data_IF_795042668834
#
_entry.id   IF_795042668834
#
_cell.length_a   1.000
_cell.length_b   1.000
_cell.length_c   1.000
_cell.angle_alpha   90.00
_cell.angle_beta   90.00
_cell.angle_gamma   90.00
#
_symmetry.space_group_name_H-M   'P 1'
#
loop_
_entity.id
_entity.type
_entity.pdbx_description
1 polymer ?
#
# COMPACT_ATOMS: atom_id res chain seq x y z
N UNK A 1 -0.65 13.37 -2.55
CA UNK A 1 -1.40 12.66 -2.03
C UNK A 1 -1.68 12.33 -0.62
N UNK A 2 -2.89 12.12 -0.10
CA UNK A 2 -3.36 12.00 0.80
C UNK A 2 -2.58 11.67 1.94
N UNK A 3 -2.09 11.91 2.89
CA UNK A 3 -1.22 11.28 4.42
C UNK A 3 -2.16 10.18 5.09
N UNK A 4 -1.64 8.93 5.24
CA UNK A 4 -2.44 8.21 5.85
C UNK A 4 -2.04 8.22 7.40
N UNK A 5 -3.51 7.87 8.49
CA UNK A 5 -2.96 8.22 9.42
C UNK A 5 -3.08 6.60 10.22
N UNK A 6 -2.09 5.70 10.32
CA UNK A 6 -2.60 4.31 11.08
C UNK A 6 -2.55 4.82 12.57
N UNK A 7 -3.54 3.77 13.14
CA UNK A 7 -3.37 3.64 14.58
C UNK A 7 -2.53 4.23 15.83
N UNK A 8 -2.70 5.21 16.09
CA UNK A 8 -1.64 5.72 16.91
C UNK A 8 -1.94 5.11 18.47
N UNK A 9 -0.84 4.47 19.14
CA UNK A 9 -0.97 3.85 20.18
C UNK A 9 0.31 4.50 20.78
N UNK A 10 0.73 4.17 22.48
CA UNK A 10 1.63 4.68 23.16
C UNK A 10 2.94 2.99 22.79
N UNK A 11 3.69 2.97 21.85
CA UNK A 11 4.76 2.15 21.35
C UNK A 11 5.79 2.91 21.84
N UNK A 12 6.31 2.05 23.08
CA UNK A 12 7.82 2.41 23.41
C UNK A 12 8.52 4.46 22.89
N UNK A 13 8.66 4.66 24.11
CA UNK A 13 9.13 5.76 24.73
C UNK A 13 9.87 5.76 23.48
N UNK A 14 10.89 7.16 23.49
CA UNK A 14 9.70 9.02 23.23
C UNK A 14 10.78 9.46 21.81
N UNK A 15 9.87 10.34 21.33
CA UNK A 15 10.11 11.01 20.33
C UNK A 15 8.80 12.05 20.28
N UNK A 16 7.64 11.86 20.67
CA UNK A 16 6.32 12.48 19.74
C UNK A 16 5.80 13.05 20.95
N UNK A 17 5.93 12.51 22.12
CA UNK A 17 5.17 13.04 23.49
C UNK A 17 5.07 12.05 24.47
N UNK A 18 4.53 11.78 25.73
CA UNK A 18 4.56 10.91 26.71
C UNK A 18 3.09 10.70 26.96
N UNK A 19 1.69 11.46 26.04
CA UNK A 19 0.76 10.93 26.43
C UNK A 19 0.45 11.16 24.70
N UNK A 20 -1.12 10.27 24.71
CA UNK A 20 -1.71 10.08 23.12
C UNK A 20 -1.77 11.00 22.64
N UNK A 21 -2.84 12.31 23.70
CA UNK A 21 -2.69 13.51 23.06
C UNK A 21 -1.24 13.79 22.23
N UNK A 22 -0.24 14.39 22.78
CA UNK A 22 0.39 14.75 22.24
C UNK A 22 1.60 13.72 21.09
N UNK A 23 1.28 12.72 21.22
CA UNK A 23 1.78 11.83 19.73
C UNK A 23 0.32 12.02 18.70
N UNK A 24 -0.34 12.13 19.05
CA UNK A 24 -1.41 12.35 18.00
C UNK A 24 -1.49 14.29 17.60
N UNK A 25 -1.15 14.60 18.04
CA UNK A 25 -0.67 16.42 17.97
C UNK A 25 0.22 16.16 17.11
N UNK A 26 1.62 15.32 17.54
CA UNK A 26 2.45 15.46 16.50
C UNK A 26 2.85 14.98 15.06
N UNK A 27 2.07 13.72 15.11
CA UNK A 27 2.04 12.75 13.92
C UNK A 27 0.53 13.69 13.09
N UNK A 28 -0.22 14.21 13.60
CA UNK A 28 -1.79 14.74 12.63
C UNK A 28 -1.59 16.13 12.26
N UNK A 29 -0.32 16.94 12.97
CA UNK A 29 0.39 18.50 12.96
C UNK A 29 1.27 18.15 11.65
N UNK A 30 2.04 16.97 10.61
CA UNK A 30 2.54 17.22 10.12
C UNK A 30 1.43 16.78 8.39
N UNK A 31 0.22 16.33 8.60
CA UNK A 31 -0.63 16.48 7.76
C UNK A 31 -0.82 18.18 7.31
N UNK A 32 -0.23 18.62 6.14
CA UNK A 32 -0.20 19.37 5.25
C UNK A 32 -2.08 20.03 4.93
N UNK A 33 -2.50 19.32 4.43
CA UNK A 33 -4.18 19.75 4.08
C UNK A 33 -5.17 18.85 3.90
N UNK A 34 -5.02 17.82 4.07
CA UNK A 34 -5.85 16.44 3.81
C UNK A 34 -5.06 15.47 4.20
N UNK A 35 -5.84 14.21 5.00
CA UNK A 35 -5.66 12.88 5.55
C UNK A 35 -6.63 12.22 5.26
N UNK A 36 -6.44 10.48 5.35
CA UNK A 36 -6.99 9.36 5.56
C UNK A 36 -6.74 9.23 7.14
N UNK A 37 -7.82 9.12 7.90
CA UNK A 37 -7.12 7.96 9.30
C UNK A 37 -8.24 6.73 9.73
N UNK A 38 -6.98 5.83 9.97
CA UNK A 38 -7.08 4.24 10.27
C UNK A 38 -8.15 4.73 11.14
N UNK A 39 -9.07 3.33 12.02
CA UNK A 39 -9.85 3.51 13.00
C UNK A 39 -9.15 3.39 14.86
N UNK A 40 -8.95 4.65 15.05
CA UNK A 40 -8.48 4.89 16.26
C UNK A 40 -8.37 4.50 17.82
N UNK A 41 -7.75 3.55 18.10
CA UNK A 41 -8.10 3.07 19.50
C UNK A 41 -8.89 4.05 20.58
N UNK A 42 -7.72 5.34 20.90
CA UNK A 42 -8.08 6.25 21.62
C UNK A 42 -9.05 7.37 21.07
N UNK A 43 -9.95 7.76 22.12
CA UNK A 43 -11.02 8.75 21.38
C UNK A 43 -9.84 10.22 21.69
N UNK A 44 -8.75 10.62 22.11
CA UNK A 44 -8.02 12.16 22.02
C UNK A 44 -7.43 11.98 20.56
N UNK A 45 -7.55 10.86 19.81
CA UNK A 45 -7.02 11.26 18.36
C UNK A 45 -7.74 11.73 18.00
N UNK A 46 -9.29 11.45 18.22
CA UNK A 46 -10.42 12.34 17.26
C UNK A 46 -10.57 13.36 17.69
N UNK A 47 -10.33 13.85 19.04
CA UNK A 47 -10.56 14.99 19.50
C UNK A 47 -9.28 16.07 18.80
N UNK A 48 -8.43 15.55 19.05
CA UNK A 48 -7.26 16.33 18.21
C UNK A 48 -6.92 16.46 16.47
N UNK A 49 -7.88 15.42 15.52
CA UNK A 49 -8.22 15.45 14.67
C UNK A 49 -9.24 16.60 14.33
N UNK A 50 -10.39 16.66 15.11
CA UNK A 50 -11.20 17.56 15.33
C UNK A 50 -11.03 19.47 15.28
N UNK A 51 -9.89 19.03 16.44
CA UNK A 51 -9.22 20.32 16.69
C UNK A 51 -8.96 21.47 15.63
N UNK A 52 -8.00 20.11 14.97
CA UNK A 52 -6.68 20.37 13.99
C UNK A 52 -7.74 20.92 12.58
N UNK A 53 -8.77 20.47 12.24
CA UNK A 53 -10.06 20.85 10.77
C UNK A 53 -10.34 22.40 11.72
N UNK A 54 -10.62 22.33 12.51
CA UNK A 54 -11.35 23.34 13.30
C UNK A 54 -10.36 24.76 13.01
N UNK A 55 -9.26 24.29 13.78
CA UNK A 55 -8.27 25.22 13.83
C UNK A 55 -7.37 25.85 12.55
N UNK A 56 -7.36 24.81 11.18
CA UNK A 56 -5.95 24.83 10.36
C UNK A 56 -7.11 24.69 8.95
N UNK A 57 -8.29 24.38 8.76
CA UNK A 57 -8.62 23.93 7.64
C UNK A 57 -8.48 22.10 7.20
N UNK A 58 -7.84 21.31 8.07
CA UNK A 58 -7.77 20.78 7.48
C UNK A 58 -8.48 19.35 7.36
N UNK A 59 -8.78 18.61 6.57
CA UNK A 59 -9.69 17.65 6.12
C UNK A 59 -9.11 16.13 6.71
N UNK A 60 -9.97 15.22 8.09
CA UNK A 60 -9.33 14.51 7.81
C UNK A 60 -10.77 12.99 7.97
N UNK A 61 -10.71 12.81 7.23
CA UNK A 61 -11.78 12.10 6.61
C UNK A 61 -11.64 10.16 7.32
N UNK A 62 -12.32 9.91 7.76
CA UNK A 62 -11.98 8.35 8.25
C UNK A 62 -11.98 7.02 6.82
N UNK A 63 -11.52 6.19 6.98
CA UNK A 63 -11.46 4.94 5.96
C UNK A 63 -12.54 4.42 5.72
N UNK A 64 -13.53 4.19 6.56
CA UNK A 64 -14.91 3.68 5.78
C UNK A 64 -15.63 4.72 5.14
N UNK A 65 -15.71 5.72 5.12
CA UNK A 65 -16.26 6.94 4.38
C UNK A 65 -15.81 6.20 2.57
N UNK A 66 -14.71 5.50 2.95
CA UNK A 66 -13.94 5.02 1.16
C UNK A 66 -13.76 3.46 1.07
N UNK A 67 -14.80 2.80 2.15
CA UNK A 67 -14.19 1.05 1.85
C UNK A 67 -15.71 0.91 1.52
N UNK A 68 -15.74 0.35 0.31
CA UNK A 68 -16.39 -0.50 -0.55
C UNK A 68 -17.33 -1.54 0.19
N UNK A 69 -18.42 -2.26 0.10
CA UNK A 69 -19.37 -3.24 0.19
C UNK A 69 -17.99 -4.33 -0.21
N UNK A 70 -17.42 -4.70 -1.07
CA UNK A 70 -16.99 -5.11 -2.05
C UNK A 70 -15.53 -5.51 -1.52
N UNK A 71 -14.79 -4.04 -0.90
CA UNK A 71 -13.66 -4.29 -0.73
C UNK A 71 -13.49 -4.41 0.79
N UNK A 72 -14.83 -4.62 1.27
CA UNK A 72 -14.74 -5.11 3.08
C UNK A 72 -14.95 -6.89 2.83
N UNK A 73 -15.47 -7.47 1.81
CA UNK A 73 -15.59 -8.61 1.63
C UNK A 73 -14.26 -9.12 1.04
N UNK A 74 -13.16 -8.96 0.47
CA UNK A 74 -12.22 -9.05 0.14
C UNK A 74 -10.82 -9.06 1.10
N UNK A 75 -11.51 -7.62 1.97
CA UNK A 75 -10.63 -7.22 2.93
C UNK A 75 -10.42 -8.62 4.18
N UNK A 76 -12.23 -9.03 4.45
CA UNK A 76 -12.25 -9.74 5.36
C UNK A 76 -11.60 -11.63 5.02
N UNK A 77 -11.96 -11.82 3.58
CA UNK A 77 -11.13 -12.87 2.93
C UNK A 77 -9.75 -12.81 3.41
N UNK A 78 -9.06 -11.81 3.09
CA UNK A 78 -7.50 -12.03 3.14
C UNK A 78 -6.72 -12.19 4.89
N UNK A 79 -8.34 -11.48 5.62
CA UNK A 79 -7.95 -11.65 7.22
C UNK A 79 -8.01 -13.03 7.75
N UNK A 80 -9.17 -13.46 7.19
CA UNK A 80 -9.68 -15.06 7.57
C UNK A 80 -8.18 -16.27 7.08
N UNK A 81 -8.07 -15.81 5.55
CA UNK A 81 -6.48 -16.85 5.32
C UNK A 81 -5.73 -16.87 5.36
N UNK A 82 -4.97 -15.52 6.16
CA UNK A 82 -3.84 -15.14 6.49
C UNK A 82 -3.78 -14.82 8.05
N UNK A 83 -5.00 -15.11 9.16
CA UNK A 83 -4.90 -15.25 10.28
C UNK A 83 -4.93 -13.59 11.03
N UNK A 84 -4.58 -12.91 10.27
CA UNK A 84 -4.07 -11.48 10.09
C UNK A 84 -4.96 -10.75 11.65
N UNK A 85 -3.65 -9.82 12.85
CA UNK A 85 -4.34 -9.60 13.92
C UNK A 85 -4.21 -8.44 13.33
N UNK A 86 -5.68 -7.45 14.56
CA UNK A 86 -6.60 -6.52 13.57
C UNK A 86 -5.68 -5.42 13.07
N UNK A 87 -4.45 -4.89 14.25
CA UNK A 87 -3.71 -4.08 13.33
C UNK A 87 -3.06 -4.19 12.02
N UNK A 88 -2.83 -5.41 11.27
CA UNK A 88 -2.41 -5.73 10.01
C UNK A 88 -3.63 -5.36 8.86
N UNK A 89 -4.79 -6.10 9.57
CA UNK A 89 -6.24 -5.62 9.01
C UNK A 89 -5.88 -4.19 8.45
N UNK A 90 -5.75 -3.24 9.41
CA UNK A 90 -6.19 -1.84 9.30
C UNK A 90 -4.96 -1.17 8.25
N UNK A 91 -3.77 -2.06 8.50
CA UNK A 91 -2.48 -0.93 7.54
C UNK A 91 -2.94 -1.80 6.46
N UNK A 92 -3.33 -3.15 5.86
CA UNK A 92 -3.62 -3.27 4.77
C UNK A 92 -4.71 -2.93 4.13
N UNK A 93 -6.15 -2.25 5.08
CA UNK A 93 -7.32 -1.60 4.16
C UNK A 93 -6.54 -0.22 4.24
N UNK A 94 -5.37 0.09 4.56
CA UNK A 94 -4.71 1.88 4.31
C UNK A 94 -4.34 2.03 3.08
N UNK A 95 -3.68 0.76 3.45
CA UNK A 95 -2.24 0.93 1.92
C UNK A 95 -3.38 0.44 0.85
N UNK A 96 -3.87 -0.34 0.80
CA UNK A 96 -4.60 -0.96 -0.62
C UNK A 96 -5.31 0.38 -1.04
N UNK A 97 -6.02 0.98 -0.28
CA UNK A 97 -7.22 2.72 -0.28
C UNK A 97 -5.91 3.36 -0.52
N UNK A 98 -4.46 3.95 -0.13
CA UNK A 98 -3.77 4.83 -0.94
C UNK A 98 -3.10 4.36 -2.04
N UNK A 99 -2.98 3.12 -2.34
CA UNK A 99 -2.65 2.45 -3.80
C UNK A 99 -3.70 3.22 -4.64
N UNK A 100 -4.55 2.48 -4.83
CA UNK A 100 -5.73 2.48 -5.14
C UNK A 100 -6.28 4.13 -6.11
N UNK A 101 -6.29 5.22 -4.90
CA UNK A 101 -6.58 6.56 -4.59
C UNK A 101 -5.46 7.45 -5.51
N UNK A 102 -4.09 7.01 -5.14
CA UNK A 102 -3.05 7.44 -6.17
C UNK A 102 -2.67 7.33 -7.31
N UNK A 103 -3.54 5.48 -7.24
CA UNK A 103 -2.82 5.47 -8.73
C UNK A 103 -4.27 5.11 -9.63
N UNK A 104 -5.47 5.38 -9.56
CA UNK A 104 -6.79 5.46 -10.25
C UNK A 104 -6.85 6.11 -11.29
N UNK A 105 -6.14 7.13 -11.49
CA UNK A 105 -6.42 8.15 -12.66
C UNK A 105 -5.00 7.57 -13.82
N UNK A 106 -4.27 7.11 -14.04
CA UNK A 106 -3.79 6.16 -14.37
C UNK A 106 -3.57 4.62 -14.48
N UNK A 107 -3.28 3.92 -15.82
CA UNK A 107 -2.57 2.32 -15.95
C UNK A 107 -1.42 2.37 -15.82
N UNK A 108 -0.63 1.88 -15.53
CA UNK A 108 0.85 1.33 -14.74
C UNK A 108 0.62 0.11 -15.35
N UNK A 109 2.17 0.04 -16.23
CA UNK A 109 2.92 -1.03 -16.60
C UNK A 109 3.55 -1.55 -14.72
N UNK A 110 3.25 -2.91 -14.47
CA UNK A 110 3.32 -3.09 -13.10
C UNK A 110 4.71 -4.30 -13.39
N UNK A 111 6.39 -2.84 -13.03
CA UNK A 111 7.29 -4.03 -13.15
C UNK A 111 7.71 -4.85 -11.73
N UNK A 112 7.67 -6.42 -12.03
CA UNK A 112 7.51 -7.08 -10.78
C UNK A 112 8.39 -8.43 -10.55
N UNK A 113 8.30 -9.00 -9.20
CA UNK A 113 8.69 -10.65 -9.11
C UNK A 113 8.36 -10.70 -7.44
N UNK A 114 8.29 -12.17 -7.07
CA UNK A 114 8.09 -12.24 -6.26
C UNK A 114 9.56 -13.64 -5.37
N UNK A 115 9.16 -13.64 -4.21
CA UNK A 115 9.65 -14.58 -3.13
C UNK A 115 8.47 -15.72 -2.72
N UNK A 116 8.51 -17.06 -3.51
CA UNK A 116 7.99 -18.34 -3.06
C UNK A 116 6.96 -18.24 -1.56
N UNK A 117 7.58 -17.38 -0.32
CA UNK A 117 6.64 -17.47 1.24
C UNK A 117 5.90 -16.22 0.99
N UNK A 118 5.75 -15.74 -0.40
CA UNK A 118 4.81 -14.49 -0.50
C UNK A 118 3.42 -14.43 -1.26
N UNK A 119 2.63 -14.02 -0.89
CA UNK A 119 1.18 -14.13 -1.30
C UNK A 119 0.91 -13.58 -2.73
N UNK A 120 1.81 -13.77 -3.51
CA UNK A 120 1.98 -12.96 -4.73
C UNK A 120 1.12 -12.77 -5.48
N UNK A 121 -0.26 -14.27 -5.75
CA UNK A 121 -1.84 -13.92 -6.69
C UNK A 121 -2.70 -13.16 -6.04
N UNK A 122 -2.51 -12.72 -4.18
CA UNK A 122 -3.60 -11.94 -3.97
C UNK A 122 -3.30 -10.50 -4.17
N UNK A 123 -1.85 -10.14 -4.08
CA UNK A 123 -1.23 -8.97 -4.67
C UNK A 123 -1.59 -8.76 -6.03
N UNK A 124 -0.80 -9.29 -7.02
CA UNK A 124 -1.79 -9.37 -8.33
C UNK A 124 -3.32 -8.90 -8.38
N UNK A 125 -4.28 -9.87 -7.93
CA UNK A 125 -5.54 -9.37 -8.06
C UNK A 125 -5.67 -8.40 -7.73
N UNK A 126 -5.28 -7.75 -6.04
CA UNK A 126 -5.41 -6.52 -5.84
C UNK A 126 -4.62 -4.98 -6.63
N UNK A 127 -3.51 -5.51 -7.56
CA UNK A 127 -3.01 -4.47 -8.09
C UNK A 127 -3.61 -5.25 -9.89
N UNK A 128 -4.47 -5.99 -10.17
CA UNK A 128 -5.17 -5.76 -11.47
C UNK A 128 -5.59 -4.42 -11.80
N UNK A 129 -6.85 -3.90 -11.33
CA UNK A 129 -7.20 -3.16 -11.83
C UNK A 129 -6.78 -2.16 -11.84
N UNK A 130 -5.38 -1.69 -11.59
CA UNK A 130 -5.29 -0.44 -11.96
C UNK A 130 -3.37 -0.56 -12.76
N UNK A 131 -3.52 -1.59 -13.42
CA UNK A 131 -2.21 -2.35 -14.37
C UNK A 131 -2.86 -2.48 -15.72
N UNK A 132 -1.90 -2.52 -16.90
CA UNK A 132 -2.58 -2.77 -18.26
C UNK A 132 -1.40 -4.12 -18.11
N UNK A 133 -0.44 -4.05 -17.95
CA UNK A 133 0.73 -5.00 -18.12
C UNK A 133 1.48 -5.49 -17.05
N UNK A 134 2.57 -6.47 -16.94
CA UNK A 134 3.01 -7.09 -15.98
C UNK A 134 5.07 -7.12 -16.63
N UNK A 135 5.62 -6.22 -16.19
CA UNK A 135 7.18 -6.45 -17.13
C UNK A 135 8.01 -7.38 -15.71
N UNK A 136 8.19 -8.78 -15.96
CA UNK A 136 8.79 -9.96 -15.28
C UNK A 136 10.21 -9.18 -14.95
N UNK A 137 10.69 -8.71 -13.85
CA UNK A 137 12.25 -7.90 -13.19
C UNK A 137 13.28 -9.47 -12.98
N UNK A 138 13.73 -9.72 -13.22
CA UNK A 138 14.71 -10.47 -12.81
C UNK A 138 15.65 -10.14 -11.36
N UNK A 139 15.70 -10.93 -10.39
CA UNK A 139 16.33 -11.07 -8.99
C UNK A 139 17.22 -12.33 -8.34
N UNK A 140 17.99 -11.29 -8.21
CA UNK A 140 19.36 -12.94 -8.20
C UNK A 140 18.98 -13.15 -6.19
N UNK A 141 18.25 -13.85 -5.96
CA UNK A 141 17.81 -14.92 -4.74
C UNK A 141 17.02 -15.94 -5.32
N UNK A 142 17.20 -17.19 -4.99
CA UNK A 142 16.73 -18.45 -5.07
C UNK A 142 15.46 -18.43 -4.80
N UNK A 143 15.18 -18.04 -3.88
CA UNK A 143 14.07 -17.89 -2.73
C UNK A 143 12.38 -17.40 -4.19
N UNK A 144 12.70 -16.60 -5.11
CA UNK A 144 12.00 -16.08 -5.89
C UNK A 144 11.05 -17.42 -6.63
N UNK A 145 10.16 -16.45 -6.81
CA UNK A 145 9.29 -17.51 -8.07
C UNK A 145 9.67 -17.40 -9.47
N UNK A 146 9.87 -19.28 -9.86
CA UNK A 146 10.41 -19.53 -11.01
C UNK A 146 9.85 -18.31 -12.21
N UNK A 147 9.95 -17.66 -13.03
CA UNK A 147 9.19 -16.68 -14.20
C UNK A 147 8.32 -17.97 -14.60
N UNK A 148 8.42 -19.11 -14.67
CA UNK A 148 7.31 -19.90 -15.72
C UNK A 148 6.20 -20.03 -14.58
N UNK A 149 6.24 -20.15 -13.39
CA UNK A 149 5.47 -20.33 -12.37
C UNK A 149 4.46 -18.72 -12.64
N UNK A 150 5.60 -17.54 -12.46
CA UNK A 150 4.69 -15.66 -12.33
C UNK A 150 3.55 -15.99 -13.70
N UNK A 151 4.39 -16.44 -15.02
CA UNK A 151 3.85 -16.61 -16.25
C UNK A 151 2.90 -17.28 -16.30
N UNK A 152 2.61 -18.77 -15.61
CA UNK A 152 1.19 -18.94 -15.65
C UNK A 152 0.17 -18.58 -15.02
N UNK A 153 0.51 -18.17 -13.48
CA UNK A 153 -0.21 -17.27 -12.74
C UNK A 153 -0.91 -15.75 -13.80
N UNK A 154 0.31 -15.19 -13.90
CA UNK A 154 -0.53 -14.08 -14.91
C UNK A 154 -1.10 -14.41 -16.47
N UNK A 155 -0.66 -15.62 -17.11
CA UNK A 155 -1.81 -16.15 -18.02
C UNK A 155 -3.20 -16.20 -17.72
N UNK A 156 -3.87 -16.89 -16.21
CA UNK A 156 -4.48 -17.66 -15.63
C UNK A 156 -5.51 -16.29 -15.41
N UNK A 157 -4.70 -15.25 -15.07
CA UNK A 157 -5.18 -14.22 -14.83
C UNK A 157 -5.67 -13.19 -15.55
N UNK A 158 -5.49 -13.45 -16.67
CA UNK A 158 -5.40 -12.67 -18.27
C UNK A 158 -4.68 -11.61 -17.90
N UNK A 159 -3.55 -11.24 -17.56
CA UNK A 159 -2.86 -10.14 -17.97
C UNK A 159 -1.73 -10.26 -18.43
N UNK A 160 -1.44 -9.41 -19.58
CA UNK A 160 -0.43 -9.63 -20.35
C UNK A 160 0.75 -9.70 -19.94
N UNK A 161 2.07 -9.94 -19.78
CA UNK A 161 3.24 -10.17 -19.31
C UNK A 161 4.27 -10.19 -20.32
N UNK A 162 5.45 -9.49 -19.93
CA UNK A 162 6.86 -9.82 -20.29
C UNK A 162 8.16 -9.29 -19.71
N UNK A 163 9.09 -9.38 -20.33
CA UNK A 163 10.30 -9.44 -19.44
C UNK A 163 10.63 -8.14 -19.44
N UNK A 164 10.65 -7.48 -18.06
CA UNK A 164 11.73 -6.48 -17.91
C UNK A 164 13.02 -6.31 -18.68
N UNK A 165 13.59 -5.15 -19.35
CA UNK A 165 14.60 -5.09 -20.38
C UNK A 165 15.39 -3.76 -19.11
N UNK A 166 14.81 -2.90 -19.85
CA UNK A 166 15.15 -1.27 -19.46
C UNK A 166 14.09 -0.47 -18.98
N UNK A 167 14.30 0.73 -18.78
CA UNK A 167 13.10 1.92 -18.75
C UNK A 167 12.35 2.49 -19.84
N UNK A 168 11.57 2.40 -19.99
CA UNK A 168 11.16 3.18 -21.39
C UNK A 168 10.26 4.52 -21.04
N UNK A 169 10.78 5.29 -20.55
CA UNK A 169 10.28 6.98 -20.94
C UNK A 169 8.45 7.57 -20.66
N UNK A 170 7.92 6.68 -21.89
CA UNK A 170 6.64 6.54 -22.58
C UNK A 170 6.04 5.68 -21.29
N UNK A 171 6.37 4.87 -20.50
CA UNK A 171 5.65 3.83 -19.43
C UNK A 171 5.26 4.38 -18.42
N UNK A 172 4.15 4.76 -17.79
CA UNK A 172 4.09 5.00 -16.11
C UNK A 172 4.37 3.45 -15.45
N UNK A 173 5.57 3.31 -14.68
CA UNK A 173 5.76 2.54 -13.75
C UNK A 173 5.24 2.02 -12.55
N UNK A 174 4.60 1.18 -12.28
CA UNK A 174 4.46 0.87 -10.99
C UNK A 174 5.68 -0.19 -10.69
N UNK A 175 6.61 -0.38 -9.63
CA UNK A 175 7.70 -1.28 -8.95
C UNK A 175 7.33 -1.68 -7.74
N UNK A 176 6.94 -3.45 -7.75
CA UNK A 176 5.99 -3.44 -6.74
C UNK A 176 6.55 -4.88 -6.11
N UNK A 177 7.09 -5.66 -5.29
CA UNK A 177 7.44 -6.65 -4.91
C UNK A 177 7.85 -6.76 -3.91
N UNK A 178 9.56 -6.57 -3.95
CA UNK A 178 10.79 -6.86 -2.56
C UNK A 178 11.89 -5.58 -2.72
N UNK A 179 12.60 -5.64 -1.85
CA UNK A 179 13.71 -4.31 -2.03
C UNK A 179 14.63 -4.61 -3.07
N UNK A 180 14.68 -6.15 -3.58
CA UNK A 180 15.66 -6.65 -4.57
C UNK A 180 14.84 -6.00 -6.20
N UNK A 181 13.84 -6.03 -6.14
CA UNK A 181 12.83 -5.81 -7.12
C UNK A 181 13.26 -4.17 -7.25
N UNK A 182 12.84 -3.21 -6.23
CA UNK A 182 13.45 -2.16 -6.82
C UNK A 182 14.73 -1.51 -6.72
N UNK A 183 15.60 -2.24 -6.41
CA UNK A 183 17.12 -1.98 -6.44
C UNK A 183 17.29 -2.73 -7.95
N UNK A 184 17.03 -3.85 -8.40
CA UNK A 184 17.12 -4.03 -9.47
C UNK A 184 17.05 -3.43 -10.83
N UNK A 185 15.42 -2.46 -10.35
CA UNK A 185 14.54 -1.62 -11.41
C UNK A 185 15.77 -0.61 -11.37
N UNK A 186 16.10 0.00 -10.10
CA UNK A 186 17.02 0.93 -10.38
C UNK A 186 18.44 0.94 -10.73
N UNK A 187 19.20 -0.27 -10.38
CA UNK A 187 20.06 -0.90 -11.62
C UNK A 187 19.47 -0.31 -13.11
N UNK A 188 18.57 -0.91 -13.49
CA UNK A 188 17.96 -0.87 -15.05
C UNK A 188 18.20 0.75 -15.69
N UNK A 189 18.53 1.59 -14.91
CA UNK A 189 18.48 3.16 -14.88
C UNK A 189 20.29 3.62 -15.37
N UNK A 190 20.57 2.71 -15.31
CA UNK A 190 22.06 2.82 -15.17
C UNK A 190 22.74 2.64 -16.29
N UNK A 191 22.15 3.20 -17.87
CA UNK A 191 23.19 3.25 -18.97
C UNK A 191 22.54 4.93 -19.32
#
# INVERSE_FOLDING_TARGET
MRPLITPIDIDHEAFLGSTIKAIATTKLKAVQKHAIIAKQKHKEVYDVALNLEDEYGVSIEGIDAYIKEKDKEKIFLITQNNKLVPYLVQNLSLAAKAIIDSLKEFKYTLVYNSYKDKNYKEILSILKPIINDVEIINIEDERKVSVQVLQKVLDDMSIKHSHFKNINKSKKYLVFGSFSVAEAFLKGKSE
#
